data_IF_584285989112
#
_entry.id   IF_584285989112
#
_cell.length_a   1.000
_cell.length_b   1.000
_cell.length_c   1.000
_cell.angle_alpha   90.00
_cell.angle_beta   90.00
_cell.angle_gamma   90.00
#
_symmetry.space_group_name_H-M   'P 1'
#
loop_
_entity.id
_entity.type
_entity.pdbx_description
1 polymer ?
#
# COMPACT_ATOMS: atom_id res chain seq x y z
N UNK A 1 10.95 3.07 16.94
CA UNK A 1 11.52 1.63 17.39
C UNK A 1 10.80 0.87 15.70
N UNK A 2 11.24 0.07 14.84
CA UNK A 2 10.88 -0.73 13.46
C UNK A 2 10.23 -1.77 13.99
N UNK A 3 8.81 -2.48 13.52
CA UNK A 3 8.59 -3.74 13.48
C UNK A 3 9.15 -4.42 12.29
N UNK A 4 9.75 -5.46 12.86
CA UNK A 4 10.47 -6.69 12.30
C UNK A 4 9.05 -8.17 12.67
N UNK A 5 8.69 -8.35 10.99
CA UNK A 5 8.30 -9.33 10.93
C UNK A 5 9.14 -10.76 10.70
N UNK A 6 8.41 -12.26 10.91
CA UNK A 6 9.75 -12.89 10.63
C UNK A 6 10.07 -13.27 9.22
N UNK A 7 11.35 -13.48 9.01
CA UNK A 7 11.86 -13.81 7.48
C UNK A 7 11.45 -14.75 7.21
N UNK A 8 10.78 -15.03 5.91
CA UNK A 8 10.10 -16.27 5.49
C UNK A 8 11.04 -17.13 5.24
N UNK A 9 10.41 -18.72 4.68
CA UNK A 9 11.13 -19.48 4.12
C UNK A 9 11.73 -19.35 3.20
N UNK A 10 12.86 -19.65 2.79
CA UNK A 10 13.88 -18.95 1.34
C UNK A 10 13.85 -17.77 1.00
N UNK A 11 13.84 -16.74 2.00
CA UNK A 11 13.80 -15.46 1.74
C UNK A 11 15.51 -15.09 1.57
N UNK A 12 15.65 -14.68 0.75
CA UNK A 12 17.08 -14.05 1.05
C UNK A 12 17.70 -12.97 2.03
N UNK A 13 18.25 -12.35 2.81
CA UNK A 13 19.00 -11.08 3.17
C UNK A 13 18.19 -10.23 2.89
N UNK A 14 18.83 -9.65 1.61
CA UNK A 14 18.49 -8.45 0.99
C UNK A 14 17.12 -8.38 0.90
N UNK A 15 16.42 -9.25 0.70
CA UNK A 15 14.54 -9.60 0.05
C UNK A 15 13.50 -9.26 1.56
N UNK A 16 14.57 -9.75 2.55
CA UNK A 16 14.38 -9.91 4.24
C UNK A 16 14.38 -8.30 4.74
N UNK A 17 15.29 -7.30 4.46
CA UNK A 17 15.86 -6.12 4.44
C UNK A 17 14.68 -5.27 4.40
N UNK A 18 14.60 -5.75 2.73
CA UNK A 18 13.74 -4.47 1.88
C UNK A 18 12.50 -4.41 2.40
N UNK A 19 11.81 -5.90 2.45
CA UNK A 19 10.33 -5.93 2.66
C UNK A 19 9.86 -5.53 4.55
N UNK A 20 11.20 -5.50 5.32
CA UNK A 20 11.16 -4.96 6.56
C UNK A 20 11.02 -3.34 6.43
N UNK A 21 12.14 -2.50 6.04
CA UNK A 21 11.81 -1.62 5.44
C UNK A 21 10.75 -0.65 4.64
N UNK A 22 10.76 -1.37 4.13
CA UNK A 22 9.20 -0.64 3.68
C UNK A 22 8.01 -0.99 4.18
N UNK A 23 7.80 -1.75 4.50
CA UNK A 23 6.96 -2.07 5.82
C UNK A 23 6.90 -0.97 6.61
N UNK A 24 8.27 -0.76 6.95
CA UNK A 24 8.33 0.65 8.04
C UNK A 24 7.98 2.01 7.53
N UNK A 25 8.30 2.17 6.43
CA UNK A 25 8.31 3.28 5.17
C UNK A 25 7.11 3.88 5.24
N UNK A 26 6.19 2.56 5.19
CA UNK A 26 4.47 2.38 4.74
C UNK A 26 3.91 2.84 6.00
N UNK A 27 4.05 2.45 7.02
CA UNK A 27 3.57 2.68 8.05
C UNK A 27 3.63 3.75 8.85
N UNK A 28 5.18 4.58 8.51
CA UNK A 28 5.08 6.04 8.90
C UNK A 28 5.81 5.27 10.12
N UNK A 29 6.67 3.82 10.27
CA UNK A 29 7.77 4.02 11.37
C UNK A 29 8.93 4.70 11.33
N UNK A 30 9.69 4.11 10.34
CA UNK A 30 10.71 5.32 9.96
C UNK A 30 10.14 6.44 9.19
N UNK A 31 9.99 7.50 9.93
CA UNK A 31 9.33 8.66 9.04
C UNK A 31 9.62 9.81 8.19
N UNK A 32 9.11 9.74 7.12
CA UNK A 32 9.26 10.96 6.06
C UNK A 32 10.44 12.00 6.29
N UNK A 33 11.66 11.93 5.80
CA UNK A 33 12.76 13.09 6.44
C UNK A 33 13.54 12.30 7.27
N UNK A 34 12.93 11.33 8.17
CA UNK A 34 13.91 10.60 9.05
C UNK A 34 15.13 10.53 8.61
N UNK A 35 16.23 10.36 9.52
CA UNK A 35 17.69 9.54 8.72
C UNK A 35 17.62 8.60 9.29
N UNK A 36 18.18 7.17 8.49
CA UNK A 36 18.25 5.72 8.52
C UNK A 36 19.80 5.77 9.60
N UNK A 37 19.77 5.48 10.57
CA UNK A 37 20.77 4.94 11.45
C UNK A 37 21.13 3.17 10.99
N UNK A 38 21.93 2.98 10.08
CA UNK A 38 22.24 1.85 9.94
C UNK A 38 23.04 0.83 10.58
N UNK A 39 23.91 1.01 11.63
CA UNK A 39 24.33 0.52 12.51
C UNK A 39 23.29 -0.25 13.24
N UNK A 40 22.38 0.63 13.86
CA UNK A 40 21.05 0.53 14.48
C UNK A 40 20.15 -0.42 14.13
N UNK A 41 20.10 -0.06 12.28
CA UNK A 41 19.45 -1.22 11.85
C UNK A 41 19.99 -2.68 11.35
N UNK A 42 20.97 -2.29 11.01
CA UNK A 42 21.37 -3.78 10.90
C UNK A 42 21.56 -4.78 12.65
N UNK A 43 21.63 -4.30 14.04
CA UNK A 43 21.51 -4.87 15.02
C UNK A 43 20.05 -5.32 15.22
N UNK A 44 18.98 -4.56 15.06
CA UNK A 44 17.84 -5.00 15.22
C UNK A 44 17.52 -5.86 14.56
N UNK A 45 17.60 -6.12 13.11
CA UNK A 45 17.78 -6.58 12.10
C UNK A 45 17.94 -8.28 12.52
N UNK A 46 18.77 -8.24 12.95
CA UNK A 46 20.56 -9.23 12.77
C UNK A 46 21.06 -9.33 11.96
N UNK A 47 21.28 -8.64 11.10
CA UNK A 47 21.68 -8.67 9.56
C UNK A 47 23.40 -7.61 9.56
N UNK A 48 24.08 -7.95 8.78
CA UNK A 48 25.27 -7.81 8.41
C UNK A 48 25.07 -6.38 6.85
N UNK A 49 26.23 -5.95 7.25
CA UNK A 49 26.11 -4.60 6.25
C UNK A 49 25.99 -4.30 5.26
N UNK A 50 26.36 -5.68 4.50
CA UNK A 50 26.29 -5.47 2.69
C UNK A 50 24.77 -6.21 2.45
N UNK A 51 23.55 -6.82 2.99
CA UNK A 51 22.31 -7.12 2.08
C UNK A 51 21.50 -6.12 2.97
N UNK A 52 22.16 -5.13 3.72
CA UNK A 52 21.42 -3.73 4.18
C UNK A 52 21.78 -3.04 3.67
N UNK A 53 23.19 -2.31 3.07
CA UNK A 53 23.21 -1.74 1.63
C UNK A 53 22.77 -2.00 -0.01
N UNK A 54 22.38 -3.57 -0.07
CA UNK A 54 21.95 -3.63 -1.32
C UNK A 54 20.61 -3.35 -1.09
N UNK A 55 19.80 -3.68 -0.16
CA UNK A 55 18.38 -2.77 0.13
C UNK A 55 17.98 -1.70 -0.18
N UNK A 56 19.40 -1.00 0.84
CA UNK A 56 19.48 0.53 0.67
C UNK A 56 19.14 1.17 -0.94
N UNK A 57 20.23 0.41 -1.17
CA UNK A 57 20.22 0.79 -3.08
C UNK A 57 18.93 0.51 -3.81
N UNK A 58 18.49 -0.60 -3.46
CA UNK A 58 17.53 -0.76 -4.24
C UNK A 58 16.34 0.18 -3.73
N UNK A 59 16.30 0.37 -2.43
CA UNK A 59 14.77 1.89 -1.65
C UNK A 59 15.14 2.81 -2.86
N UNK A 60 16.15 3.11 -2.67
CA UNK A 60 16.82 4.33 -3.64
C UNK A 60 16.83 4.42 -4.89
N UNK A 61 16.97 3.41 -5.68
CA UNK A 61 16.03 3.07 -6.94
C UNK A 61 14.35 3.47 -7.00
N UNK A 62 14.09 2.87 -5.92
CA UNK A 62 11.99 3.13 -5.83
C UNK A 62 12.44 3.79 -5.31
N UNK A 63 12.70 5.50 -5.10
CA UNK A 63 12.73 6.88 -4.82
C UNK A 63 12.04 6.84 -3.15
N UNK A 64 12.08 5.27 -2.57
CA UNK A 64 11.95 5.48 -1.01
C UNK A 64 13.09 6.26 -0.04
N UNK A 65 13.81 6.25 -0.23
CA UNK A 65 15.16 7.00 0.52
C UNK A 65 15.47 7.78 -0.44
N UNK A 66 16.45 8.75 0.34
CA UNK A 66 17.61 9.65 -0.28
C UNK A 66 18.78 9.03 0.42
N UNK A 67 19.94 8.99 -0.29
CA UNK A 67 21.58 8.52 -0.11
C UNK A 67 22.06 10.02 -0.47
N UNK A 68 22.39 10.39 0.85
CA UNK A 68 23.16 11.88 0.60
C UNK A 68 24.46 12.06 0.62
N UNK A 69 25.29 11.68 -0.20
CA UNK A 69 27.10 10.97 -0.09
C UNK A 69 27.64 11.89 1.13
N UNK A 70 28.34 11.63 1.89
CA UNK A 70 29.33 12.03 3.38
C UNK A 70 27.79 12.48 4.45
N UNK A 71 26.75 12.45 4.09
CA UNK A 71 25.84 13.14 4.90
C UNK A 71 24.92 11.96 5.80
N UNK A 72 24.30 11.33 4.80
CA UNK A 72 23.33 9.90 5.74
C UNK A 72 22.35 9.70 4.42
N UNK A 73 21.65 8.51 4.99
CA UNK A 73 20.50 8.09 4.26
C UNK A 73 19.66 8.41 5.33
N UNK A 74 18.44 8.73 4.08
CA UNK A 74 17.01 9.69 4.45
C UNK A 74 15.88 9.20 3.98
N UNK A 75 14.67 8.78 5.11
CA UNK A 75 13.44 8.39 4.53
C UNK A 75 12.97 9.71 3.23
N UNK A 76 12.86 9.30 2.26
CA UNK A 76 12.15 10.06 1.25
C UNK A 76 10.83 11.11 2.02
N UNK A 77 10.45 12.38 1.56
CA UNK A 77 9.31 12.89 1.69
C UNK A 77 8.48 12.43 0.82
N UNK A 78 7.49 12.54 0.95
CA UNK A 78 6.15 12.11 0.20
C UNK A 78 6.01 13.01 -1.19
N UNK A 79 6.28 12.84 -2.21
CA UNK A 79 6.20 13.52 -3.66
C UNK A 79 5.25 13.47 -3.65
N UNK A 80 4.02 14.35 -3.85
CA UNK A 80 2.13 14.86 -4.16
C UNK A 80 2.05 14.45 -5.86
N UNK A 81 3.13 14.55 -6.50
CA UNK A 81 3.01 14.13 -7.95
C UNK A 81 2.72 13.13 -8.00
N UNK A 82 4.44 12.44 -7.60
CA UNK A 82 4.82 11.07 -8.33
C UNK A 82 3.49 10.17 -7.53
N UNK A 83 2.81 10.52 -6.33
CA UNK A 83 1.55 9.88 -5.50
C UNK A 83 0.25 9.90 -6.63
N UNK A 84 0.20 10.74 -7.17
CA UNK A 84 -1.01 11.15 -8.33
C UNK A 84 -0.74 10.64 -9.14
N UNK A 85 0.26 10.44 -9.67
CA UNK A 85 1.25 9.46 -11.12
C UNK A 85 0.62 7.99 -10.94
N UNK A 86 1.41 7.55 -9.61
CA UNK A 86 1.02 6.01 -9.58
C UNK A 86 -0.98 6.02 -8.70
N UNK A 87 -1.79 7.06 -8.50
CA UNK A 87 -3.18 6.80 -8.26
C UNK A 87 -3.49 6.90 -9.52
N UNK A 88 -3.15 7.80 -10.60
CA UNK A 88 -4.13 7.59 -11.99
C UNK A 88 -3.58 6.08 -12.37
N UNK A 89 -2.50 5.63 -12.48
CA UNK A 89 -2.20 4.62 -12.96
C UNK A 89 -2.81 3.42 -12.52
N UNK A 90 -2.91 3.26 -11.50
CA UNK A 90 -3.89 2.31 -10.07
C UNK A 90 -5.71 2.61 -10.60
N UNK A 91 -5.84 3.66 -10.65
CA UNK A 91 -7.37 3.52 -11.11
C UNK A 91 -7.54 3.27 -12.61
N UNK A 92 -6.77 3.41 -13.77
CA UNK A 92 -6.90 2.47 -14.70
C UNK A 92 -7.14 1.12 -14.55
N UNK A 93 -5.63 0.86 -14.20
CA UNK A 93 -6.06 -1.10 -13.72
C UNK A 93 -6.77 -1.75 -12.77
N UNK A 94 -7.16 -0.45 -11.76
CA UNK A 94 -8.47 -1.38 -11.06
C UNK A 94 -9.62 -1.29 -11.89
N UNK A 95 -10.21 -0.44 -12.38
CA UNK A 95 -11.73 -0.01 -12.98
C UNK A 95 -11.43 -1.15 -14.18
N UNK A 96 -10.17 -1.47 -14.97
CA UNK A 96 -10.49 -2.77 -15.81
C UNK A 96 -10.33 -4.01 -15.18
N UNK A 97 -9.95 -3.95 -14.18
CA UNK A 97 -9.70 -5.34 -13.13
C UNK A 97 -10.68 -5.39 -12.75
N UNK A 98 -11.74 -4.73 -12.23
CA UNK A 98 -13.29 -4.42 -11.64
C UNK A 98 -14.42 -5.05 -12.95
N UNK A 99 -14.10 -4.54 -13.96
CA UNK A 99 -15.05 -4.92 -14.89
C UNK A 99 -14.57 -6.63 -15.47
N UNK A 100 -13.46 -6.95 -15.46
CA UNK A 100 -13.12 -7.82 -15.78
C UNK A 100 -13.80 -9.14 -14.86
N UNK A 101 -13.87 -8.60 -13.39
CA UNK A 101 -13.93 -9.81 -12.37
C UNK A 101 -15.47 -10.32 -12.39
N UNK A 102 -16.59 -8.98 -12.81
CA UNK A 102 -17.79 -9.41 -13.59
C UNK A 102 -18.08 -10.57 -14.62
N UNK A 103 -16.92 -10.86 -15.11
CA UNK A 103 -17.05 -12.09 -16.39
C UNK A 103 -16.34 -13.27 -15.60
N UNK A 104 -15.56 -13.13 -14.78
CA UNK A 104 -14.28 -14.34 -14.51
C UNK A 104 -14.36 -14.90 -13.38
N UNK A 105 -14.85 -14.37 -12.05
CA UNK A 105 -14.82 -14.75 -10.89
C UNK A 105 -16.05 -15.60 -10.54
N UNK A 106 -15.83 -16.75 -10.14
CA UNK A 106 -16.92 -17.89 -9.74
C UNK A 106 -17.43 -17.58 -8.15
N UNK A 107 -18.41 -17.79 -8.04
CA UNK A 107 -19.00 -17.30 -6.80
C UNK A 107 -17.81 -17.89 -5.43
N UNK A 108 -17.49 -18.93 -5.69
CA UNK A 108 -16.54 -19.42 -4.44
C UNK A 108 -15.40 -18.07 -4.20
N UNK A 109 -14.97 -16.95 -5.34
CA UNK A 109 -14.04 -16.63 -5.30
C UNK A 109 -14.73 -15.10 -4.37
N UNK A 110 -16.13 -14.82 -5.44
CA UNK A 110 -16.99 -13.77 -4.50
C UNK A 110 -16.71 -13.85 -3.02
N UNK A 111 -17.60 -15.29 -2.80
CA UNK A 111 -17.43 -15.21 -0.77
C UNK A 111 -16.06 -15.02 -0.67
N UNK A 112 -14.70 -15.40 -1.02
CA UNK A 112 -13.32 -14.84 -0.86
C UNK A 112 -13.21 -13.67 -0.35
N UNK A 113 -13.88 -12.68 -1.26
CA UNK A 113 -13.79 -11.32 -0.97
C UNK A 113 -14.74 -10.69 0.04
N UNK A 114 -15.99 -11.36 0.14
CA UNK A 114 -16.97 -11.26 0.82
C UNK A 114 -16.55 -11.35 2.19
N UNK A 115 -15.86 -12.61 2.55
CA UNK A 115 -14.68 -12.68 3.85
C UNK A 115 -13.69 -11.78 4.17
N UNK A 116 -13.05 -10.93 3.63
CA UNK A 116 -12.51 -10.51 3.46
C UNK A 116 -12.99 -8.97 3.93
N UNK A 117 -13.91 -8.81 3.30
CA UNK A 117 -14.68 -7.08 3.34
C UNK A 117 -15.34 -7.63 5.02
N UNK A 118 -15.68 -8.52 5.37
CA UNK A 118 -16.70 -8.95 6.46
C UNK A 118 -15.56 -8.51 7.86
N UNK A 119 -14.02 -8.56 7.77
CA UNK A 119 -13.62 -8.38 8.90
C UNK A 119 -13.16 -6.68 8.88
N UNK A 120 -13.35 -6.31 8.23
CA UNK A 120 -13.31 -4.63 7.90
C UNK A 120 -13.78 -3.72 8.87
N UNK A 121 -14.97 -4.28 8.81
CA UNK A 121 -16.30 -3.74 10.17
C UNK A 121 -15.39 -3.59 11.02
N UNK A 122 -14.98 -5.38 11.96
CA UNK A 122 -14.48 -5.35 13.13
C UNK A 122 -13.02 -4.41 13.70
N UNK A 123 -12.22 -4.22 12.46
CA UNK A 123 -10.95 -3.12 12.65
C UNK A 123 -11.37 -1.68 12.61
N UNK A 124 -12.15 -1.50 11.75
CA UNK A 124 -12.99 0.11 12.11
C UNK A 124 -13.12 0.12 13.36
N UNK A 125 -13.97 -0.47 13.87
CA UNK A 125 -14.61 -0.82 15.30
C UNK A 125 -13.61 -0.04 15.93
N UNK A 126 -12.14 -1.25 16.09
CA UNK A 126 -11.19 -0.93 17.12
C UNK A 126 -10.39 -0.36 16.45
N UNK A 127 -10.25 0.98 15.56
CA UNK A 127 -8.99 1.76 15.16
C UNK A 127 -7.95 1.29 15.10
N UNK A 128 -8.12 -0.37 13.69
CA UNK A 128 -6.52 -0.97 14.19
C UNK A 128 -6.38 -0.66 12.27
N UNK A 129 -6.03 0.53 12.55
CA UNK A 129 -5.38 1.03 10.81
C UNK A 129 -4.42 0.11 9.97
N UNK A 130 -3.94 -0.12 10.45
CA UNK A 130 -2.48 -1.24 9.67
C UNK A 130 -3.32 -2.34 9.27
N UNK A 131 -4.19 -3.20 10.05
CA UNK A 131 -5.33 -4.25 10.03
C UNK A 131 -5.91 -4.08 8.24
N UNK A 132 -7.12 -2.58 8.61
CA UNK A 132 -7.88 -2.32 7.64
C UNK A 132 -6.88 -2.08 6.46
N UNK A 133 -5.68 -1.51 6.42
CA UNK A 133 -4.80 -1.47 5.10
C UNK A 133 -4.51 -2.82 4.94
N UNK A 134 -3.30 -3.81 5.51
CA UNK A 134 -3.52 -5.24 5.10
C UNK A 134 -4.84 -5.85 4.76
N UNK A 135 -5.93 -6.02 4.64
CA UNK A 135 -7.71 -5.88 4.41
C UNK A 135 -7.57 -5.52 3.01
N UNK A 136 -7.38 -3.98 2.84
CA UNK A 136 -7.09 -3.17 1.67
C UNK A 136 -6.35 -3.60 0.43
N UNK A 137 -5.02 -3.84 0.47
CA UNK A 137 -4.12 -4.37 -0.07
C UNK A 137 -4.77 -5.76 -0.53
N UNK A 138 -5.05 -6.87 0.29
CA UNK A 138 -5.36 -8.09 0.46
C UNK A 138 -6.72 -8.46 -0.54
N UNK A 139 -7.83 -7.47 -0.81
CA UNK A 139 -8.43 -7.20 -1.15
C UNK A 139 -8.66 -7.19 -2.79
N UNK A 140 -7.33 -6.04 -3.81
CA UNK A 140 -7.04 -5.63 -4.30
C UNK A 140 -6.42 -6.55 -5.04
N UNK A 141 -5.57 -7.87 -4.81
CA UNK A 141 -4.64 -8.21 -4.54
C UNK A 141 -5.63 -9.96 -5.16
N UNK A 142 -6.47 -9.97 -4.42
CA UNK A 142 -7.63 -11.04 -4.65
C UNK A 142 -8.63 -10.85 -5.88
N UNK A 143 -8.55 -9.81 -6.13
CA UNK A 143 -9.27 -9.51 -7.84
C UNK A 143 -8.21 -9.24 -8.70
N UNK A 144 -7.10 -9.09 -8.59
CA UNK A 144 -5.96 -9.51 -9.27
C UNK A 144 -5.73 -10.32 -9.89
N UNK A 145 -5.44 -11.56 -8.82
CA UNK A 145 -5.03 -12.50 -8.85
C UNK A 145 -6.21 -13.45 -9.51
N UNK A 146 -7.18 -13.17 -8.89
CA UNK A 146 -8.79 -14.63 -9.88
C UNK A 146 -9.55 -14.06 -11.00
N UNK A 147 -9.01 -12.88 -11.54
CA UNK A 147 -8.69 -12.46 -13.00
C UNK A 147 -8.13 -13.13 -13.67
N UNK A 148 -6.96 -13.65 -12.79
CA UNK A 148 -5.91 -14.02 -13.59
C UNK A 148 -4.54 -13.12 -14.34
N UNK A 149 -4.59 -12.23 -13.26
CA UNK A 149 -3.36 -10.80 -13.71
C UNK A 149 -2.46 -10.47 -12.73
N UNK A 150 -2.13 -11.86 -11.91
CA UNK A 150 -1.16 -11.91 -10.70
C UNK A 150 0.27 -10.72 -11.12
N UNK A 151 0.64 -10.68 -12.39
CA UNK A 151 1.53 -9.96 -13.08
C UNK A 151 1.13 -8.56 -13.02
N UNK A 152 0.29 -7.93 -13.26
CA UNK A 152 -0.25 -6.78 -13.00
C UNK A 152 -0.56 -6.04 -11.88
N UNK A 153 -0.63 -7.21 -10.93
CA UNK A 153 -0.86 -6.50 -9.24
C UNK A 153 0.57 -6.56 -8.89
N UNK A 154 2.01 -7.47 -9.25
CA UNK A 154 3.17 -7.41 -8.86
C UNK A 154 3.66 -5.70 -9.51
N UNK A 155 3.04 -5.53 -10.83
CA UNK A 155 4.33 -4.57 -11.31
C UNK A 155 3.02 -2.98 -10.40
N UNK A 156 2.00 -3.03 -10.09
CA UNK A 156 1.00 -2.12 -9.06
C UNK A 156 2.42 -2.04 -7.34
N UNK A 157 2.48 -3.05 -7.45
CA UNK A 157 3.32 -3.45 -5.86
C UNK A 157 4.73 -2.69 -5.71
N UNK A 158 5.55 -2.59 -6.93
CA UNK A 158 6.55 -1.96 -6.89
C UNK A 158 6.16 -0.76 -7.01
N UNK A 159 5.27 -0.16 -7.03
CA UNK A 159 5.36 1.37 -7.14
C UNK A 159 4.16 1.76 -6.23
N UNK A 160 3.86 1.02 -5.78
CA UNK A 160 2.27 1.13 -4.31
C UNK A 160 2.47 1.88 -3.22
N UNK A 161 4.53 1.74 -2.65
CA UNK A 161 4.67 2.17 -1.48
C UNK A 161 4.46 3.71 -1.52
N UNK A 162 4.56 4.08 -2.91
CA UNK A 162 4.64 5.93 -2.32
C UNK A 162 2.85 6.15 -2.28
N UNK A 163 2.29 5.61 -2.91
CA UNK A 163 0.69 5.88 -2.82
C UNK A 163 0.33 5.04 -0.70
N UNK A 164 0.60 4.21 -0.79
CA UNK A 164 0.27 3.28 0.34
C UNK A 164 0.86 3.71 2.03
N UNK A 165 1.74 4.83 1.71
CA UNK A 165 2.03 5.98 3.04
C UNK A 165 0.86 6.56 3.04
N UNK A 166 0.73 7.43 2.03
CA UNK A 166 -0.70 8.43 1.68
C UNK A 166 -2.41 7.54 2.69
N UNK A 167 -2.51 6.30 2.09
CA UNK A 167 -3.12 5.68 2.36
C UNK A 167 -3.35 5.22 4.05
N UNK A 168 -2.26 5.17 4.68
CA UNK A 168 -2.12 4.84 5.82
C UNK A 168 -1.82 6.14 6.68
N UNK A 169 -2.10 7.16 6.32
CA UNK A 169 -1.94 8.32 6.87
C UNK A 169 -3.45 9.29 7.02
N UNK A 170 -3.91 8.64 5.65
CA UNK A 170 -5.73 9.11 5.49
C UNK A 170 -6.40 8.36 6.46
N UNK A 171 -5.87 6.93 6.75
CA UNK A 171 -6.73 6.13 7.66
C UNK A 171 -6.70 6.67 9.28
N UNK A 172 -5.25 7.50 9.70
CA UNK A 172 -5.40 8.13 10.66
C UNK A 172 -6.53 9.57 10.90
N UNK A 173 -6.41 10.24 9.15
CA UNK A 173 -7.24 11.70 9.90
C UNK A 173 -8.83 11.30 9.91
N UNK A 174 -8.82 10.06 9.00
CA UNK A 174 -10.42 9.87 8.79
C UNK A 174 -10.47 8.43 9.02
N UNK A 175 -12.02 8.14 9.35
CA UNK A 175 -12.15 6.84 9.73
C UNK A 175 -12.10 6.20 7.95
N UNK A 176 -11.96 5.16 8.07
CA UNK A 176 -11.81 4.11 6.75
C UNK A 176 -13.52 3.70 6.37
N UNK A 177 -14.70 4.44 6.80
CA UNK A 177 -16.03 3.82 6.67
C UNK A 177 -16.16 4.03 5.62
N UNK A 178 -15.51 5.36 4.56
CA UNK A 178 -16.22 5.55 3.27
C UNK A 178 -15.43 4.24 2.49
N UNK A 179 -14.12 4.11 2.32
CA UNK A 179 -13.30 3.12 1.53
C UNK A 179 -14.07 1.63 1.81
N UNK A 180 -14.51 1.19 2.68
CA UNK A 180 -14.87 0.17 3.05
C UNK A 180 -16.77 0.04 2.37
N UNK A 181 -17.20 1.26 2.63
CA UNK A 181 -18.02 0.88 1.89
C UNK A 181 -18.42 1.44 0.26
N UNK A 182 -17.54 1.72 -0.55
CA UNK A 182 -16.98 1.47 -2.03
C UNK A 182 -16.66 0.14 -2.05
N UNK A 183 -15.62 -0.56 -1.44
CA UNK A 183 -15.78 -2.65 -1.70
C UNK A 183 -16.97 -2.67 -1.78
N UNK A 184 -17.88 -2.58 -0.01
CA UNK A 184 -19.03 -3.21 -0.38
C UNK A 184 -19.63 -3.48 -1.91
N UNK A 185 -20.13 -2.08 -2.00
CA UNK A 185 -20.15 -1.51 -3.16
C UNK A 185 -20.13 -1.76 -4.82
N UNK A 186 -18.69 -2.42 -4.91
CA UNK A 186 -17.69 -2.81 -5.60
C UNK A 186 -18.30 -4.13 -5.78
N UNK A 187 -18.05 -4.86 -4.70
CA UNK A 187 -18.29 -6.20 -4.42
C UNK A 187 -19.70 -6.69 -5.08
N UNK A 188 -20.56 -5.83 -4.33
CA UNK A 188 -22.04 -6.46 -4.89
C UNK A 188 -22.24 -5.97 -6.82
N UNK A 189 -21.35 -4.46 -7.05
CA UNK A 189 -21.90 -4.77 -8.92
C UNK A 189 -21.12 -5.69 -9.30
N UNK A 190 -19.76 -6.25 -9.00
CA UNK A 190 -18.63 -7.41 -9.35
C UNK A 190 -20.54 -8.83 -9.26
N UNK A 191 -20.90 -8.91 -8.29
CA UNK A 191 -21.86 -9.95 -7.88
C UNK A 191 -23.43 -10.35 -8.96
N UNK A 192 -23.22 -8.80 -9.23
CA UNK A 192 -24.57 -8.49 -10.26
C UNK A 192 -24.07 -8.42 -11.61
N UNK A 193 -22.70 -8.76 -11.79
CA UNK A 193 -22.23 -9.15 -13.21
C UNK A 193 -22.70 -7.33 -14.02
N UNK A 194 -22.48 -6.05 -13.35
CA UNK A 194 -22.80 -4.61 -13.96
C UNK A 194 -21.13 -3.83 -13.70
N UNK A 195 -20.80 -4.77 -15.02
CA UNK A 195 -19.40 -4.31 -15.65
C UNK A 195 -19.41 -2.86 -15.46
N UNK A 196 -20.42 -2.08 -16.25
CA UNK A 196 -20.21 -0.56 -16.08
C UNK A 196 -20.31 0.07 -14.26
N UNK A 197 -21.04 -0.60 -13.55
CA UNK A 197 -21.17 -0.20 -12.09
C UNK A 197 -19.62 -0.25 -11.61
N UNK A 198 -19.34 -1.65 -11.53
CA UNK A 198 -17.96 -1.95 -11.06
C UNK A 198 -16.58 -1.09 -11.57
N UNK A 199 -16.42 -0.87 -12.72
CA UNK A 199 -15.68 0.21 -13.38
C UNK A 199 -15.75 1.08 -12.53
N UNK A 200 -16.77 2.18 -13.10
CA UNK A 200 -16.92 3.18 -12.42
C UNK A 200 -16.62 3.79 -10.66
N UNK A 201 -17.24 2.39 -10.29
CA UNK A 201 -16.77 2.61 -7.98
C UNK A 201 -15.28 2.31 -8.04
N UNK A 202 -14.72 1.24 -9.17
CA UNK A 202 -13.57 1.21 -8.50
C UNK A 202 -12.72 2.28 -9.54
N UNK A 203 -12.76 2.83 -10.22
CA UNK A 203 -12.15 4.29 -10.55
C UNK A 203 -12.43 5.55 -9.75
N UNK A 204 -13.83 5.65 -9.38
CA UNK A 204 -14.28 6.89 -8.21
C UNK A 204 -13.45 6.28 -6.64
N UNK A 205 -13.10 4.91 -6.20
CA UNK A 205 -12.50 4.61 -5.24
C UNK A 205 -10.73 4.96 -5.08
N UNK A 206 -10.67 5.16 -6.18
CA UNK A 206 -9.29 5.59 -6.13
C UNK A 206 -8.58 7.00 -6.11
N UNK A 207 -9.61 7.83 -6.39
CA UNK A 207 -9.71 9.22 -6.05
C UNK A 207 -10.07 9.83 -4.72
N UNK A 208 -10.79 8.72 -4.03
CA UNK A 208 -10.53 9.12 -1.97
C UNK A 208 -9.07 10.00 -1.67
N UNK A 209 -8.24 9.22 -2.27
CA UNK A 209 -7.00 9.63 -2.28
C UNK A 209 -6.94 11.48 -1.82
N UNK A 210 -7.72 12.10 -3.18
CA UNK A 210 -7.40 13.57 -3.57
C UNK A 210 -8.27 14.45 -2.51
N UNK A 211 -9.40 13.28 -2.04
CA UNK A 211 -10.45 14.21 -0.93
C UNK A 211 -9.72 14.35 0.14
N UNK A 212 -8.75 13.12 0.89
CA UNK A 212 -7.83 13.54 1.80
C UNK A 212 -6.89 14.30 1.81
N UNK A 213 -6.03 14.35 0.76
CA UNK A 213 -4.70 15.06 0.81
C UNK A 213 -4.41 16.33 1.48
N UNK A 214 -5.66 17.03 1.60
CA UNK A 214 -5.70 18.77 2.32
C UNK A 214 -5.28 17.71 3.91
N UNK A 215 -6.25 17.13 4.58
CA UNK A 215 -6.44 16.75 5.63
C UNK A 215 -5.15 16.38 6.17
N UNK A 216 -4.18 15.49 4.92
CA UNK A 216 -3.15 14.76 4.94
C UNK A 216 -2.22 15.71 5.46
N UNK A 217 -2.15 16.63 4.53
CA UNK A 217 -0.82 17.42 4.70
C UNK A 217 -0.80 18.63 5.99
N UNK A 218 -2.58 19.00 5.92
CA UNK A 218 -2.46 19.72 7.39
C UNK A 218 -2.04 18.88 8.72
N UNK A 219 -2.25 17.86 8.83
CA UNK A 219 -1.70 16.83 9.78
C UNK A 219 -0.72 16.51 9.90
N UNK A 220 0.24 16.42 8.74
CA UNK A 220 1.64 15.83 8.23
C UNK A 220 2.27 16.72 7.60
N UNK A 221 2.20 18.08 7.53
CA UNK A 221 2.69 19.05 6.92
C UNK A 221 4.43 19.07 6.69
N UNK A 222 5.34 18.42 7.61
CA UNK A 222 6.71 17.94 7.57
C UNK A 222 6.63 16.81 6.52
N UNK A 223 5.99 15.77 6.24
CA UNK A 223 5.98 14.88 5.25
C UNK A 223 6.16 14.84 4.22
N UNK A 224 5.78 15.79 3.82
CA UNK A 224 5.63 16.40 1.96
C UNK A 224 6.92 17.22 1.48
N UNK A 225 6.91 16.67 0.38
CA UNK A 225 8.44 17.47 -0.48
C UNK A 225 7.50 19.38 -0.40
N UNK A 226 8.21 20.06 -0.58
CA UNK A 226 7.35 21.75 -0.63
C UNK A 226 7.19 21.57 -2.64
#
# INVERSE_FOLDING_TARGET
>A
MITISERREHESAKSFVLRVLIDNIINTRLEPGEKLNEPELCEQLGMSRTPFREAELELAQRRLIEIRPKIGTYVSLIDAELVEEVRHLRAVLEAEIARMACEKLTPADIDQLWENVALWRMYIERAQEEKIFELDKGFHRLLYVQCGCPYWYDLVENLAPHFDRTTILSFRCRPAKTIYEDHVSLLKAIEQKDEAAAHRIAGQHMQRYTENLSAIREAFPHYFKA
#
